data_IF_566047722119
#
_entry.id   IF_566047722119
#
_cell.length_a   1.000
_cell.length_b   1.000
_cell.length_c   1.000
_cell.angle_alpha   90.00
_cell.angle_beta   90.00
_cell.angle_gamma   90.00
#
_symmetry.space_group_name_H-M   'P 1'
#
loop_
_entity.id
_entity.type
_entity.pdbx_description
1 polymer ?
#
# COMPACT_ATOMS: atom_id res chain seq x y z
N UNK A 1 -6.97 15.76 -12.54
CA UNK A 1 -5.94 13.40 -12.46
C UNK A 1 -5.79 13.16 -11.45
N UNK A 2 -5.75 12.33 -11.52
CA UNK A 2 -5.05 11.30 -9.79
C UNK A 2 -4.47 10.22 -10.52
N UNK A 3 -2.62 9.79 -9.82
CA UNK A 3 -2.06 8.91 -9.95
C UNK A 3 -2.62 8.04 -9.45
N UNK A 4 -3.06 6.64 -9.26
CA UNK A 4 -3.61 5.71 -8.65
C UNK A 4 -2.99 4.29 -8.34
N UNK A 5 -3.18 4.08 -7.58
CA UNK A 5 -3.02 2.76 -7.29
C UNK A 5 -3.63 1.33 -6.93
N UNK A 6 -4.03 0.17 -7.15
CA UNK A 6 -4.77 -0.06 -7.19
C UNK A 6 -4.33 -1.79 -6.36
N UNK A 7 -5.39 -2.61 -5.49
CA UNK A 7 -4.94 -3.91 -5.25
C UNK A 7 -6.05 -4.61 -4.97
N UNK A 8 -6.07 -5.69 -5.41
CA UNK A 8 -7.02 -7.16 -4.71
C UNK A 8 -6.30 -8.01 -3.81
N UNK A 9 -7.43 -9.13 -3.28
CA UNK A 9 -6.59 -10.16 -2.38
C UNK A 9 -7.34 -11.32 -2.47
N UNK A 10 -6.68 -12.35 -1.96
CA UNK A 10 -7.81 -13.59 -1.80
C UNK A 10 -8.02 -12.94 -0.29
N UNK A 11 -9.09 -13.68 0.48
CA UNK A 11 -9.53 -13.36 1.91
C UNK A 11 -8.79 -14.65 2.52
N UNK A 12 -8.61 -15.35 1.72
CA UNK A 12 -7.40 -16.47 2.59
C UNK A 12 -6.14 -16.46 2.40
N UNK A 13 -5.52 -15.65 2.95
CA UNK A 13 -3.81 -15.26 3.44
C UNK A 13 -3.29 -15.84 4.71
N UNK A 14 -2.29 -16.53 4.91
CA UNK A 14 -1.39 -16.39 5.88
C UNK A 14 -1.15 -15.31 6.38
N UNK A 15 -1.89 -15.49 7.67
CA UNK A 15 -1.96 -14.41 9.20
C UNK A 15 -0.38 -14.09 9.31
N UNK A 16 0.17 -15.22 9.44
CA UNK A 16 1.71 -14.79 9.68
C UNK A 16 2.71 -13.93 8.62
N UNK A 17 2.26 -14.48 7.11
CA UNK A 17 2.95 -13.52 6.21
C UNK A 17 2.61 -12.30 6.45
N UNK A 18 1.12 -11.90 6.45
CA UNK A 18 0.41 -10.31 7.18
C UNK A 18 1.23 -9.92 8.02
N UNK A 19 1.58 -10.62 9.23
CA UNK A 19 2.14 -10.11 10.00
C UNK A 19 3.29 -9.82 9.94
N UNK A 20 4.59 -10.38 9.05
CA UNK A 20 5.67 -10.04 8.90
C UNK A 20 5.52 -8.62 7.72
N UNK A 21 4.62 -8.87 7.12
CA UNK A 21 4.43 -7.69 6.26
C UNK A 21 4.17 -5.85 6.96
N UNK A 22 3.48 -6.43 7.77
CA UNK A 22 3.33 -4.95 9.14
C UNK A 22 4.32 -4.69 9.60
N UNK A 23 5.17 -5.66 10.23
CA UNK A 23 6.87 -5.13 10.65
C UNK A 23 7.11 -4.51 9.99
N UNK A 24 7.77 -4.75 8.35
CA UNK A 24 8.09 -3.95 7.19
C UNK A 24 7.28 -2.97 7.36
N UNK A 25 6.46 -2.79 6.95
CA UNK A 25 5.17 -1.46 6.98
C UNK A 25 5.86 -0.80 8.04
N UNK A 26 5.66 -1.17 9.07
CA UNK A 26 5.89 -0.26 9.83
C UNK A 26 7.54 0.74 10.18
N UNK A 27 8.67 -0.31 10.02
CA UNK A 27 9.90 -0.02 9.08
C UNK A 27 9.84 1.17 8.01
N UNK A 28 9.22 0.97 7.35
CA UNK A 28 8.71 1.94 6.11
C UNK A 28 8.32 2.93 6.61
N UNK A 29 7.56 3.11 7.17
CA UNK A 29 6.72 4.39 7.98
C UNK A 29 7.89 5.23 8.56
N UNK A 30 8.39 4.38 9.58
CA UNK A 30 9.55 5.43 10.50
C UNK A 30 10.62 6.07 9.12
N UNK A 31 11.52 5.14 8.57
CA UNK A 31 11.95 5.12 7.17
C UNK A 31 11.59 6.28 6.20
N UNK A 32 10.32 6.75 5.75
CA UNK A 32 9.96 7.74 5.14
C UNK A 32 9.73 8.82 5.73
N UNK A 33 9.38 8.77 7.03
CA UNK A 33 9.14 10.24 8.16
C UNK A 33 10.48 10.66 8.16
N UNK A 34 11.28 9.98 8.47
CA UNK A 34 12.93 9.96 8.92
C UNK A 34 13.70 10.72 7.45
N UNK A 35 12.88 10.97 6.24
CA UNK A 35 13.46 11.25 4.87
C UNK A 35 12.93 12.38 4.85
N UNK A 36 12.22 13.52 5.85
CA UNK A 36 11.24 14.53 6.15
C UNK A 36 9.60 13.99 5.13
N UNK A 37 9.15 13.11 4.63
CA UNK A 37 7.68 12.95 4.10
C UNK A 37 6.90 12.44 5.47
N UNK A 38 5.81 13.69 5.90
CA UNK A 38 5.07 13.60 7.00
C UNK A 38 3.64 13.01 6.60
N UNK A 39 4.00 11.45 7.10
CA UNK A 39 2.78 10.32 7.09
C UNK A 39 1.85 10.80 8.61
N UNK A 40 0.78 10.21 8.05
CA UNK A 40 -0.68 11.22 9.26
C UNK A 40 -1.45 10.25 8.97
N UNK A 41 -2.61 9.40 9.95
CA UNK A 41 -3.36 8.94 10.22
C UNK A 41 -4.53 9.00 8.49
N UNK A 42 -5.79 7.75 8.52
CA UNK A 42 -5.68 8.26 7.22
C UNK A 42 -6.59 9.98 6.68
N UNK A 43 -7.00 10.46 7.70
CA UNK A 43 -7.71 11.75 7.60
C UNK A 43 -6.42 12.81 6.99
N UNK A 44 -5.54 12.76 7.29
CA UNK A 44 -4.04 13.45 6.93
C UNK A 44 -3.64 14.18 8.21
N UNK A 45 -4.65 13.64 9.41
CA UNK A 45 -4.11 14.09 10.83
C UNK A 45 -3.62 13.07 11.69
N UNK A 46 -2.90 13.18 12.95
CA UNK A 46 -2.45 12.24 14.15
C UNK A 46 -1.19 11.50 13.46
N UNK A 47 -1.22 10.01 14.17
CA UNK A 47 0.28 9.50 13.98
C UNK A 47 -0.59 8.31 13.61
N UNK A 48 0.27 7.31 12.33
CA UNK A 48 -0.34 6.82 10.72
C UNK A 48 -0.97 5.38 11.95
N UNK A 49 -1.60 4.74 11.32
CA UNK A 49 -1.74 3.12 11.73
C UNK A 49 -1.13 2.69 11.33
N UNK A 50 -0.11 1.27 12.04
CA UNK A 50 0.12 0.13 11.33
C UNK A 50 -0.16 -0.71 12.73
N UNK A 51 -0.84 -1.92 12.75
CA UNK A 51 -1.00 -2.77 13.96
C UNK A 51 -2.42 -3.53 13.22
N UNK A 52 -3.33 -3.00 13.40
CA UNK A 52 -4.92 -3.74 13.35
C UNK A 52 -5.18 -3.72 11.76
N UNK A 53 -3.98 -3.25 10.82
CA UNK A 53 -4.29 -3.19 9.89
C UNK A 53 -3.09 -1.58 9.36
N UNK A 54 -3.01 -1.29 8.00
CA UNK A 54 -2.26 -0.08 7.77
C UNK A 54 -2.73 0.64 7.18
N UNK A 55 -2.92 2.10 7.93
CA UNK A 55 -4.01 3.32 7.79
C UNK A 55 -3.50 4.52 7.63
N UNK A 56 -2.83 5.13 6.55
CA UNK A 56 -2.32 6.70 6.75
C UNK A 56 -2.66 7.25 5.19
N UNK A 57 -2.28 8.42 5.45
CA UNK A 57 -2.32 9.53 4.43
C UNK A 57 -1.25 10.43 4.54
N UNK A 58 -0.97 11.73 3.74
CA UNK A 58 0.12 12.67 3.59
C UNK A 58 -0.56 13.94 4.34
N UNK A 59 0.62 14.67 5.12
CA UNK A 59 -0.34 15.43 5.53
C UNK A 59 -1.41 16.64 5.55
N UNK A 60 -2.40 16.75 5.76
CA UNK A 60 -3.44 17.43 5.66
C UNK A 60 -3.25 19.03 5.76
N UNK A 61 -2.85 19.40 6.71
CA UNK A 61 -2.36 20.66 7.41
C UNK A 61 -1.19 21.34 6.54
N UNK A 62 -0.64 20.62 5.31
CA UNK A 62 0.53 20.86 4.58
C UNK A 62 0.27 20.64 2.73
N UNK A 63 -1.18 20.39 3.22
CA UNK A 63 -2.23 19.99 1.74
C UNK A 63 -1.10 18.41 0.91
N UNK A 64 -0.35 17.92 1.70
CA UNK A 64 0.48 16.78 1.18
C UNK A 64 -0.41 15.46 1.47
N UNK A 65 -2.00 15.24 1.73
CA UNK A 65 -2.66 14.59 1.68
C UNK A 65 -3.47 14.33 0.58
N UNK A 66 -4.15 13.06 0.08
CA UNK A 66 -5.09 13.14 -1.20
C UNK A 66 -6.25 11.99 -1.05
N UNK A 67 -5.72 10.96 -1.05
CA UNK A 67 -6.77 9.74 -0.74
C UNK A 67 -6.21 8.78 0.50
N UNK A 68 -6.91 8.27 1.58
CA UNK A 68 -6.24 7.20 2.64
C UNK A 68 -5.81 6.04 1.45
N UNK A 69 -4.87 5.52 2.06
CA UNK A 69 -4.31 4.35 2.11
C UNK A 69 -4.94 3.75 3.52
N UNK A 70 -5.57 2.13 2.74
CA UNK A 70 -6.24 1.32 3.91
C UNK A 70 -5.79 0.23 3.27
N UNK A 71 -5.19 -0.46 3.99
CA UNK A 71 -4.93 -2.24 3.96
C UNK A 71 -5.31 -2.77 5.40
N UNK A 72 -6.83 -3.65 5.26
CA UNK A 72 -7.20 -4.35 6.91
C UNK A 72 -6.43 -5.53 7.45
N UNK A 73 -6.27 -5.74 8.84
CA UNK A 73 -5.34 -6.81 9.36
C UNK A 73 -6.58 -7.85 9.08
N UNK A 74 -7.52 -8.12 9.11
CA UNK A 74 -8.83 -9.00 8.64
C UNK A 74 -10.10 -8.87 7.86
N UNK A 75 -10.37 -9.89 7.03
CA UNK A 75 -11.52 -9.66 6.07
C UNK A 75 -12.66 -10.34 6.65
N UNK A 76 -12.61 -10.12 8.38
CA UNK A 76 -13.75 -10.19 8.60
C UNK A 76 -14.46 -9.19 9.10
N UNK A 77 -15.53 -9.05 8.67
CA UNK A 77 -16.39 -7.58 8.47
C UNK A 77 -16.59 -7.08 7.16
N UNK A 78 -16.11 -7.48 6.19
CA UNK A 78 -16.13 -7.02 4.86
C UNK A 78 -17.45 -7.30 4.50
N UNK A 79 -18.54 -6.55 4.33
CA UNK A 79 -19.79 -6.77 3.96
C UNK A 79 -19.44 -5.57 3.27
N UNK A 80 -18.70 -4.49 2.83
CA UNK A 80 -18.54 -3.25 2.67
C UNK A 80 -17.55 -2.74 1.95
N UNK A 81 -16.60 -3.71 2.07
CA UNK A 81 -15.54 -3.40 0.59
C UNK A 81 -16.04 -3.92 -0.61
N UNK A 82 -15.35 -2.92 -1.94
CA UNK A 82 -15.82 -3.27 -3.21
C UNK A 82 -15.03 -4.79 -3.32
N UNK A 83 -15.81 -5.43 -4.33
CA UNK A 83 -15.39 -6.29 -4.67
C UNK A 83 -15.69 -6.56 -6.31
N UNK A 84 -14.17 -7.21 -6.86
CA UNK A 84 -14.59 -7.56 -8.09
C UNK A 84 -13.83 -9.01 -8.04
N UNK A 85 -15.21 -9.75 -9.41
CA UNK A 85 -14.68 -10.95 -9.21
C UNK A 85 -14.83 -11.82 -8.23
N UNK A 86 -15.73 -11.12 -7.22
CA UNK A 86 -15.19 -12.17 -5.55
C UNK A 86 -14.10 -11.70 -5.05
N UNK A 87 -13.31 -10.38 -5.01
CA UNK A 87 -12.18 -10.80 -4.40
C UNK A 87 -11.99 -9.31 -4.01
N UNK A 88 -12.11 -9.30 -2.61
CA UNK A 88 -11.54 -7.92 -2.25
C UNK A 88 -10.84 -7.05 -3.21
N UNK A 89 -10.99 -5.68 -3.15
CA UNK A 89 -10.70 -4.69 -3.86
C UNK A 89 -10.38 -3.08 -3.61
N UNK A 90 -9.38 -2.70 -3.30
CA UNK A 90 -9.50 -1.08 -3.27
C UNK A 90 -8.28 -0.56 -3.99
N UNK A 91 -8.65 0.85 -3.78
CA UNK A 91 -7.51 1.49 -4.62
C UNK A 91 -7.00 3.04 -3.33
N UNK A 92 -5.76 3.59 -3.76
CA UNK A 92 -5.44 5.09 -3.73
C UNK A 92 -5.13 5.63 -4.64
N UNK A 93 -5.51 7.14 -4.46
CA UNK A 93 -5.05 7.97 -5.50
C UNK A 93 -4.33 8.82 -4.58
N UNK A 94 -3.03 8.45 -5.33
CA UNK A 94 -2.11 9.66 -4.29
C UNK A 94 -1.53 11.13 -4.90
N UNK A 95 -1.94 11.27 -6.21
CA UNK A 95 -1.98 12.44 -6.85
C UNK A 95 -0.39 12.38 -7.02
N UNK A 96 1.00 11.51 -6.59
CA UNK A 96 2.36 11.85 -6.70
C UNK A 96 2.85 12.98 -5.54
N UNK A 97 1.90 13.07 -4.64
CA UNK A 97 2.33 13.92 -3.28
C UNK A 97 3.24 13.02 -2.23
N UNK A 98 3.88 13.54 -1.77
CA UNK A 98 5.27 12.98 -0.90
C UNK A 98 4.97 11.69 -0.47
N UNK A 99 3.75 11.62 0.16
CA UNK A 99 3.21 10.10 0.92
C UNK A 99 3.51 9.01 0.02
N UNK A 100 3.22 9.04 -1.68
CA UNK A 100 2.89 8.01 -2.51
C UNK A 100 4.45 7.55 -2.30
N UNK A 101 5.18 7.31 -1.98
CA UNK A 101 6.47 6.57 -1.58
C UNK A 101 6.60 5.71 -0.84
N UNK A 102 5.58 5.66 0.84
CA UNK A 102 5.00 4.90 1.40
C UNK A 102 4.28 4.12 1.08
N UNK A 103 3.05 4.48 0.04
CA UNK A 103 2.22 3.51 -0.27
C UNK A 103 3.01 2.61 -1.77
N UNK A 104 3.65 2.98 -2.28
CA UNK A 104 4.25 1.71 -3.31
C UNK A 104 5.39 0.92 -2.57
N UNK A 105 6.23 1.58 -1.50
CA UNK A 105 6.76 0.95 -0.45
C UNK A 105 6.19 -0.36 0.29
N UNK A 106 5.08 0.22 0.92
CA UNK A 106 3.80 -0.99 1.67
C UNK A 106 3.38 -1.80 0.32
N UNK A 107 2.84 -1.30 -0.29
CA UNK A 107 2.13 -2.26 -1.45
C UNK A 107 3.45 -3.43 -2.07
N UNK A 108 4.68 -2.78 -2.34
CA UNK A 108 5.79 -3.60 -1.94
C UNK A 108 5.59 -4.98 -1.42
N UNK A 109 6.22 -4.41 -0.13
CA UNK A 109 6.46 -5.69 1.08
C UNK A 109 4.98 -6.58 1.04
N UNK A 110 3.88 -5.97 1.30
CA UNK A 110 2.69 -6.84 1.25
C UNK A 110 2.87 -7.54 -0.05
N UNK A 111 2.98 -7.46 -1.27
CA UNK A 111 3.07 -8.60 -2.38
C UNK A 111 4.35 -9.20 -1.97
N UNK A 112 5.18 -8.60 -1.25
CA UNK A 112 6.57 -10.29 -1.57
C UNK A 112 6.24 -11.09 -0.53
N UNK A 113 5.66 -10.70 0.88
CA UNK A 113 4.83 -11.59 1.91
C UNK A 113 3.68 -12.21 1.02
N UNK A 114 2.27 -11.74 0.63
CA UNK A 114 1.33 -12.46 0.24
C UNK A 114 1.28 -13.15 -0.85
N UNK A 115 2.28 -12.65 -1.45
CA UNK A 115 2.77 -13.46 -2.87
C UNK A 115 1.59 -13.51 -3.89
N UNK A 116 1.15 -14.60 -4.68
CA UNK A 116 0.36 -14.20 -5.51
C UNK A 116 -1.33 -14.64 -4.67
N UNK A 117 -1.53 -14.22 -3.48
CA UNK A 117 -2.63 -13.79 -2.77
C UNK A 117 -2.91 -12.14 -2.85
N UNK A 118 -1.88 -11.54 -3.15
CA UNK A 118 -2.34 -9.73 -3.60
C UNK A 118 -1.69 -9.58 -4.74
N UNK A 119 -2.73 -8.97 -5.61
CA UNK A 119 -2.48 -8.32 -6.73
C UNK A 119 -2.16 -6.89 -6.99
N UNK A 120 -1.36 -6.30 -7.63
CA UNK A 120 -0.88 -4.78 -7.35
C UNK A 120 -1.03 -4.34 -8.85
N UNK A 121 -1.77 -3.24 -8.89
CA UNK A 121 -2.01 -2.57 -9.85
C UNK A 121 -1.70 -1.22 -9.88
N UNK A 122 -1.30 -0.60 -10.90
CA UNK A 122 -0.89 1.22 -10.72
C UNK A 122 -1.27 1.81 -12.06
N UNK A 123 -0.97 2.78 -12.23
CA UNK A 123 -1.15 3.96 -13.61
C UNK A 123 -0.19 4.59 -14.00
N UNK A 124 0.95 4.06 -12.83
CA UNK A 124 2.44 4.08 -13.07
C UNK A 124 3.14 3.26 -13.76
N UNK A 125 4.37 2.81 -13.84
CA UNK A 125 5.19 1.85 -14.23
C UNK A 125 6.70 1.49 -13.52
N UNK A 126 7.27 0.93 -13.74
CA UNK A 126 8.52 0.53 -12.95
C UNK A 126 9.11 1.53 -12.55
N UNK A 127 9.48 2.18 -13.42
CA UNK A 127 10.52 3.54 -13.01
C UNK A 127 10.13 4.51 -12.25
N UNK A 128 8.46 4.64 -12.42
CA UNK A 128 7.81 4.89 -11.02
C UNK A 128 8.00 4.70 -9.67
N UNK A 129 8.02 3.30 -10.19
CA UNK A 129 8.05 2.26 -8.57
C UNK A 129 9.67 2.23 -7.99
N UNK A 130 10.82 2.72 -8.59
CA UNK A 130 12.11 2.24 -8.44
C UNK A 130 12.50 3.20 -6.84
N UNK A 131 11.86 4.48 -7.18
CA UNK A 131 12.15 4.72 -5.55
C UNK A 131 11.77 3.96 -4.18
N UNK A 132 11.07 3.48 -4.48
CA UNK A 132 10.08 2.09 -3.27
C UNK A 132 11.06 0.90 -3.39
N UNK A 133 10.87 0.62 -4.60
CA UNK A 133 12.21 -1.35 -4.87
C UNK A 133 13.37 -0.53 -3.81
N UNK A 134 14.25 0.78 -4.60
CA UNK A 134 15.74 0.98 -3.45
C UNK A 134 15.12 0.93 -2.19
N UNK A 135 14.21 1.74 -1.57
CA UNK A 135 13.86 1.50 -0.10
C UNK A 135 13.75 0.19 0.42
N UNK A 136 13.23 -0.41 -0.03
CA UNK A 136 12.67 -2.02 0.54
C UNK A 136 14.09 -2.80 0.17
N UNK A 137 14.77 -2.67 -0.72
CA UNK A 137 15.73 -3.19 -0.97
C UNK A 137 17.28 -2.61 0.46
N UNK A 138 17.05 -1.41 0.68
CA UNK A 138 17.94 -1.06 1.60
C UNK A 138 17.60 -1.41 2.74
N UNK A 139 16.06 -1.12 3.13
CA UNK A 139 15.74 -1.63 4.77
C UNK A 139 15.88 -3.07 4.69
N UNK A 140 15.42 -3.95 3.69
CA UNK A 140 15.33 -5.48 4.05
C UNK A 140 16.50 -6.43 2.94
N UNK A 141 16.91 -5.98 2.21
CA UNK A 141 18.19 -6.64 1.78
C UNK A 141 16.92 -7.39 0.41
N UNK A 142 15.37 -6.86 0.13
CA UNK A 142 14.85 -8.24 -0.60
C UNK A 142 15.33 -7.72 -1.99
N UNK A 143 15.19 -8.92 -2.71
CA UNK A 143 14.96 -8.38 -4.20
C UNK A 143 14.23 -8.35 -4.95
N UNK A 144 13.15 -7.35 -4.92
CA UNK A 144 12.02 -7.14 -5.43
C UNK A 144 11.82 -6.12 -6.74
N UNK A 145 11.05 -6.23 -7.33
CA UNK A 145 10.40 -5.60 -8.13
C UNK A 145 9.17 -5.36 -8.53
N UNK A 146 8.59 -4.11 -9.16
CA UNK A 146 7.53 -3.60 -9.28
C UNK A 146 7.24 -4.71 -10.76
N UNK A 147 6.37 -5.81 -10.54
CA UNK A 147 5.67 -6.21 -12.15
C UNK A 147 4.10 -5.60 -11.58
N UNK A 148 3.68 -4.56 -12.84
CA UNK A 148 2.09 -4.21 -12.68
C UNK A 148 1.66 -5.67 -13.13
N UNK A 149 0.43 -6.10 -12.56
CA UNK A 149 -0.13 -7.20 -12.30
C UNK A 149 -1.49 -5.96 -13.04
N UNK A 150 -1.75 -6.38 -14.21
CA UNK A 150 -3.29 -5.85 -14.89
C UNK A 150 -3.81 -6.47 -13.09
N UNK A 151 -4.76 -5.52 -11.77
CA UNK A 151 -5.72 -6.63 -11.57
C UNK A 151 -7.32 -6.49 -12.80
N UNK A 152 -7.35 -7.83 -13.03
CA UNK A 152 -7.69 -8.22 -13.75
C UNK A 152 -9.52 -7.31 -13.75
N UNK A 153 -9.34 -5.96 -15.02
CA UNK A 153 -10.28 -5.93 -15.45
C UNK A 153 -11.34 -6.72 -16.35
N UNK A 154 -11.14 -8.00 -16.43
CA UNK A 154 -11.82 -8.65 -17.47
C UNK A 154 -13.10 -8.45 -17.38
N UNK A 155 -13.59 -7.67 -18.04
CA UNK A 155 -15.46 -7.64 -18.74
C UNK A 155 -15.49 -8.93 -19.04
N UNK A 156 -16.89 -9.29 -18.20
CA UNK A 156 -17.87 -10.24 -18.59
C UNK A 156 -19.44 -9.33 -18.55
#
# INVERSE_FOLDING_TARGET
MGYTHYWSYDRDFDRRALGLALLDAREIVKAVQARGISLRGGLGEGEPMVGEGICFNGNASREEDHETFLFPMSTVGEEESMEINGQPWDFCKTAEKPYDLAVCAVLLVLKHHLGSKLRVGSDGDSGDWQQAVDLVKKLFGYDIEFVREDTVFVNA
#
